data_IF_113791684511
#
_entry.id   IF_113791684511
#
_cell.length_a   1.000
_cell.length_b   1.000
_cell.length_c   1.000
_cell.angle_alpha   90.00
_cell.angle_beta   90.00
_cell.angle_gamma   90.00
#
_symmetry.space_group_name_H-M   'P 1'
#
loop_
_entity.id
_entity.type
_entity.pdbx_description
1 polymer ?
#
# COMPACT_ATOMS: atom_id res chain seq x y z
N UNK A 1 3.34 -7.75 17.15
CA UNK A 1 3.80 -9.08 16.32
C UNK A 1 4.73 -8.00 15.14
N UNK A 2 5.22 -8.70 14.73
CA UNK A 2 6.44 -8.16 13.78
C UNK A 2 5.70 -7.70 12.82
N UNK A 3 5.76 -6.21 12.40
CA UNK A 3 5.38 -5.58 10.90
C UNK A 3 5.89 -6.24 10.17
N UNK A 4 5.19 -7.28 8.86
CA UNK A 4 6.20 -7.65 7.95
C UNK A 4 6.03 -6.40 6.91
N UNK A 5 5.48 -5.75 7.04
CA UNK A 5 5.26 -4.28 6.19
C UNK A 5 6.11 -3.10 6.76
N UNK A 6 6.54 -2.22 5.66
CA UNK A 6 7.13 -0.80 6.61
C UNK A 6 6.58 -0.52 5.84
N UNK A 7 6.41 1.16 5.72
CA UNK A 7 6.39 2.17 5.14
C UNK A 7 7.75 2.89 4.54
N UNK A 8 7.72 2.73 3.29
CA UNK A 8 9.28 3.01 2.73
C UNK A 8 8.90 4.69 2.67
N UNK A 9 7.38 5.40 1.91
CA UNK A 9 7.56 6.62 1.52
C UNK A 9 5.76 6.74 1.54
N UNK A 10 5.79 8.46 2.17
CA UNK A 10 4.26 8.65 2.68
C UNK A 10 4.18 9.77 1.77
N UNK A 11 3.11 9.98 0.88
CA UNK A 11 2.78 11.36 0.40
C UNK A 11 1.91 11.52 -0.06
N UNK A 12 1.22 12.74 -0.10
CA UNK A 12 -0.34 13.12 -0.28
C UNK A 12 -0.89 12.38 -1.77
N UNK A 13 -0.04 11.88 -3.05
CA UNK A 13 -0.36 11.22 -3.65
C UNK A 13 -0.04 10.02 -3.95
N UNK A 14 0.53 9.41 -3.04
CA UNK A 14 0.81 7.58 -3.04
C UNK A 14 1.23 7.32 -2.01
N UNK A 15 1.33 6.11 -1.48
CA UNK A 15 1.98 5.23 -0.15
C UNK A 15 2.67 4.38 -0.37
N UNK A 16 3.83 4.04 -0.29
CA UNK A 16 4.99 2.98 -0.60
C UNK A 16 5.06 2.27 0.67
N UNK A 17 4.61 0.78 0.64
CA UNK A 17 4.77 -0.30 1.19
C UNK A 17 5.56 -1.42 0.96
N UNK A 18 6.62 -1.50 1.66
CA UNK A 18 7.69 -2.73 1.36
C UNK A 18 7.72 -4.06 2.35
N UNK A 19 7.37 -4.89 1.83
CA UNK A 19 7.28 -6.43 2.84
C UNK A 19 8.81 -6.86 2.77
N UNK A 20 8.97 -6.68 4.08
CA UNK A 20 10.24 -7.36 4.31
C UNK A 20 10.70 -8.59 4.49
N UNK A 21 9.59 -9.07 4.87
CA UNK A 21 10.01 -10.64 5.03
C UNK A 21 9.87 -11.70 3.81
N UNK A 22 8.79 -11.55 3.13
CA UNK A 22 8.77 -13.04 2.23
C UNK A 22 9.43 -12.38 0.70
N UNK A 23 10.25 -11.48 0.36
CA UNK A 23 10.44 -10.66 -0.63
C UNK A 23 10.71 -9.46 -0.78
N UNK A 24 11.70 -8.57 -1.25
CA UNK A 24 11.93 -6.98 -1.19
C UNK A 24 10.72 -6.41 -1.81
N UNK A 25 9.48 -6.73 -1.51
CA UNK A 25 8.89 -6.16 -2.30
C UNK A 25 7.96 -4.80 -1.77
N UNK A 26 8.03 -3.90 -2.65
CA UNK A 26 7.14 -2.28 -2.81
C UNK A 26 6.27 -3.04 -3.55
N UNK A 27 5.03 -2.29 -2.58
CA UNK A 27 3.99 -2.02 -2.92
C UNK A 27 3.36 -0.29 -2.87
N UNK A 28 3.31 0.14 -4.33
CA UNK A 28 2.94 1.35 -4.39
C UNK A 28 1.72 1.71 -4.63
N UNK A 29 0.97 2.09 -3.52
CA UNK A 29 -0.55 2.72 -3.62
C UNK A 29 -1.12 4.02 -3.76
N UNK A 30 -1.64 4.54 -5.05
CA UNK A 30 -1.67 5.88 -5.31
C UNK A 30 -3.22 6.41 -4.14
N UNK A 31 -3.05 7.22 -3.98
CA UNK A 31 -4.30 8.10 -2.96
C UNK A 31 -4.96 8.70 -3.97
N UNK A 32 -6.18 8.50 -4.59
CA UNK A 32 -6.76 9.15 -5.49
C UNK A 32 -8.20 9.74 -4.55
N UNK A 33 -8.82 10.63 -5.30
CA UNK A 33 -9.79 11.28 -4.56
C UNK A 33 -10.77 10.77 -5.06
N UNK A 34 -11.97 10.23 -4.09
CA UNK A 34 -13.07 9.78 -4.82
C UNK A 34 -14.35 10.34 -4.47
N UNK A 35 -15.61 10.08 -4.89
CA UNK A 35 -16.79 10.76 -5.08
C UNK A 35 -16.72 11.32 -3.49
N UNK A 36 -17.79 12.41 -3.86
CA UNK A 36 -17.11 13.56 -2.14
C UNK A 36 -16.39 13.82 -1.69
N UNK A 37 -15.25 14.41 -2.41
CA UNK A 37 -13.86 14.94 -1.87
C UNK A 37 -13.36 14.01 -0.84
N UNK A 38 -13.53 12.35 -0.65
CA UNK A 38 -13.29 11.44 0.19
C UNK A 38 -12.03 10.89 -0.37
N UNK A 39 -10.60 11.19 0.15
CA UNK A 39 -9.07 10.38 -0.69
C UNK A 39 -9.29 9.19 0.06
N UNK A 40 -9.36 7.91 -1.46
CA UNK A 40 -9.00 6.47 -0.82
C UNK A 40 -7.78 5.79 -1.38
N UNK A 41 -7.63 5.00 -1.53
CA UNK A 41 -6.45 3.78 -1.41
C UNK A 41 -6.95 3.24 -3.19
N UNK A 42 -6.31 3.62 -4.22
CA UNK A 42 -6.44 2.82 -5.84
C UNK A 42 -6.65 1.70 -5.35
N UNK A 43 -7.58 1.09 -5.94
CA UNK A 43 -8.00 -0.69 -5.71
C UNK A 43 -6.74 -1.19 -5.78
N UNK A 44 -5.69 -1.50 -7.10
CA UNK A 44 -4.85 -2.45 -7.61
C UNK A 44 -3.41 -1.16 -7.06
N UNK A 45 -2.68 -2.00 -6.07
CA UNK A 45 -1.09 -1.58 -6.68
C UNK A 45 -0.64 -1.08 -7.88
N UNK A 46 0.05 0.02 -8.09
CA UNK A 46 0.90 0.42 -9.08
C UNK A 46 1.75 -0.22 -9.56
N UNK A 47 2.68 -1.02 -8.91
CA UNK A 47 4.17 -1.78 -8.99
C UNK A 47 4.02 -3.20 -8.00
N UNK A 48 3.58 -3.84 -9.26
CA UNK A 48 4.24 -5.80 -8.84
C UNK A 48 5.50 -5.56 -8.99
N UNK A 49 6.77 -5.82 -8.92
CA UNK A 49 8.00 -6.15 -9.39
C UNK A 49 7.75 -7.14 -10.43
N UNK A 50 8.03 -7.23 -11.43
CA UNK A 50 8.06 -8.68 -12.66
C UNK A 50 8.43 -9.79 -12.24
N UNK A 51 9.30 -9.73 -10.85
CA UNK A 51 9.35 -11.23 -10.13
C UNK A 51 8.37 -12.01 -9.20
N UNK A 52 7.03 -11.17 -9.08
CA UNK A 52 5.88 -11.03 -8.23
C UNK A 52 5.52 -12.63 -8.81
N UNK A 53 5.80 -14.04 -8.78
CA UNK A 53 5.19 -15.13 -9.27
C UNK A 53 4.44 -15.44 -7.91
N UNK A 54 3.26 -15.13 -8.64
CA UNK A 54 1.61 -15.87 -8.11
C UNK A 54 1.17 -16.02 -6.32
N UNK A 55 2.24 -15.59 -6.22
CA UNK A 55 2.21 -15.41 -4.09
C UNK A 55 1.64 -14.36 -4.07
N UNK A 56 1.67 -13.48 -4.76
CA UNK A 56 1.64 -11.97 -4.33
C UNK A 56 0.37 -11.39 -4.04
N UNK A 57 -1.11 -11.82 -3.93
CA UNK A 57 -1.89 -11.19 -4.02
C UNK A 57 -2.77 -11.69 -2.95
N UNK A 58 -1.87 -12.20 -1.86
CA UNK A 58 -2.15 -12.39 -0.67
C UNK A 58 -1.32 -11.24 0.31
N UNK A 59 -0.29 -10.97 -0.26
CA UNK A 59 0.67 -10.15 0.02
C UNK A 59 0.36 -8.38 -0.20
N UNK A 60 -0.50 -8.85 -1.12
CA UNK A 60 -1.01 -7.21 -1.62
C UNK A 60 -2.09 -6.44 -0.88
N UNK A 61 -3.02 -7.78 -0.54
CA UNK A 61 -4.27 -7.50 0.17
C UNK A 61 -3.73 -7.26 1.64
N UNK A 62 -2.91 -7.69 2.60
CA UNK A 62 -2.08 -7.58 3.27
C UNK A 62 -1.17 -5.60 3.54
N UNK A 63 -0.60 -5.62 2.54
CA UNK A 63 0.14 -4.68 2.06
C UNK A 63 -1.08 -3.39 2.05
N UNK A 64 -2.04 -3.50 1.32
CA UNK A 64 -3.59 -2.68 1.04
C UNK A 64 -3.60 -2.20 2.69
N UNK A 65 -4.33 -3.28 3.64
CA UNK A 65 -4.57 -3.15 4.25
C UNK A 65 -3.80 -2.52 5.47
N UNK A 66 -2.79 -2.46 5.82
CA UNK A 66 -1.14 -1.72 6.39
C UNK A 66 -1.12 -0.37 5.99
N UNK A 67 -1.23 -0.33 4.18
CA UNK A 67 -1.17 1.55 3.90
C UNK A 67 -2.42 1.99 3.53
N UNK A 68 -3.84 1.69 4.02
CA UNK A 68 -4.72 1.82 4.39
C UNK A 68 -5.23 3.05 5.98
N UNK A 69 -4.44 1.51 6.81
CA UNK A 69 -3.90 2.11 7.73
C UNK A 69 -3.42 3.12 8.55
N UNK A 70 -1.79 3.27 7.68
CA UNK A 70 -1.03 4.43 7.77
C UNK A 70 -1.19 5.56 7.32
N UNK A 71 -2.09 5.18 6.24
CA UNK A 71 -2.58 6.85 5.46
C UNK A 71 -3.79 7.38 6.50
N UNK A 72 -4.87 6.61 6.74
CA UNK A 72 -5.92 6.77 7.66
C UNK A 72 -5.29 7.77 8.72
N UNK A 73 -4.09 6.64 9.48
CA UNK A 73 -3.71 7.53 10.87
C UNK A 73 -2.60 8.92 10.65
N UNK A 74 -2.50 9.16 9.02
CA UNK A 74 -1.52 10.10 8.74
C UNK A 74 -2.37 11.22 8.15
N UNK A 75 -3.98 10.83 7.76
CA UNK A 75 -5.06 11.86 7.55
C UNK A 75 -5.11 12.11 5.99
N UNK A 76 -4.17 11.14 5.09
CA UNK A 76 -4.39 11.37 4.08
C UNK A 76 -5.49 10.48 3.39
N UNK A 77 -6.54 9.94 3.76
CA UNK A 77 -7.59 9.22 3.43
C UNK A 77 -8.61 9.41 4.33
N UNK A 78 -9.96 9.28 4.46
CA UNK A 78 -11.12 8.97 5.39
C UNK A 78 -11.59 7.94 5.09
#
# INVERSE_FOLDING_TARGET
MADEFTVENLTEGWIEVRHVVASDHVYRFSIVEAEHDRRKLADSPRTENDGAERKSAFYALQARVFAERMARKAGLID
#
